data_IF_534722087940
#
_entry.id   IF_534722087940
#
_cell.length_a   1.000
_cell.length_b   1.000
_cell.length_c   1.000
_cell.angle_alpha   90.00
_cell.angle_beta   90.00
_cell.angle_gamma   90.00
#
_symmetry.space_group_name_H-M   'P 1'
#
loop_
_entity.id
_entity.type
_entity.pdbx_description
1 polymer ?
#
# COMPACT_ATOMS: atom_id res chain seq x y z
N UNK A 1 5.93 9.24 -21.76
CA UNK A 1 6.08 8.98 -20.41
C UNK A 1 4.93 8.34 -20.18
N UNK A 2 5.21 7.19 -19.98
CA UNK A 2 4.16 6.03 -19.39
C UNK A 2 3.86 6.35 -18.05
N UNK A 3 2.40 6.62 -17.98
CA UNK A 3 1.95 6.84 -16.70
C UNK A 3 2.00 5.50 -15.90
N UNK A 4 2.71 4.89 -14.97
CA UNK A 4 2.72 4.34 -14.52
C UNK A 4 1.43 3.90 -13.39
N UNK A 5 0.66 3.17 -13.42
CA UNK A 5 -0.32 2.49 -12.84
C UNK A 5 -0.09 1.67 -11.43
N UNK A 6 -1.25 1.94 -10.54
CA UNK A 6 -0.81 0.53 -9.33
C UNK A 6 -1.54 -0.84 -9.81
N UNK A 7 -1.23 -1.80 -9.80
CA UNK A 7 -1.17 -2.92 -10.39
C UNK A 7 -2.02 -3.94 -9.28
N UNK A 8 -2.65 -3.04 -8.34
CA UNK A 8 -3.87 -3.67 -7.32
C UNK A 8 -5.43 -3.06 -7.74
N UNK A 9 -5.32 -1.31 -7.80
CA UNK A 9 -6.26 -0.18 -7.97
C UNK A 9 -6.35 -0.06 -9.56
N UNK A 10 -5.88 0.38 -10.13
CA UNK A 10 -5.42 0.72 -11.77
C UNK A 10 -5.05 1.90 -11.76
N UNK A 11 -5.70 2.76 -10.45
CA UNK A 11 -5.22 4.66 -10.87
C UNK A 11 -3.72 4.66 -10.89
N UNK A 12 -3.78 5.55 -11.83
CA UNK A 12 -2.86 6.32 -11.97
C UNK A 12 -2.21 7.24 -10.45
N UNK A 13 -0.69 7.04 -10.92
CA UNK A 13 0.05 7.80 -10.13
C UNK A 13 1.44 7.84 -9.96
N UNK A 14 1.93 9.52 -9.88
CA UNK A 14 3.46 9.31 -9.50
C UNK A 14 4.53 8.79 -8.96
N UNK A 15 3.25 8.36 -7.62
CA UNK A 15 4.34 7.69 -6.11
C UNK A 15 3.74 6.36 -5.61
N UNK A 16 3.98 5.58 -6.98
CA UNK A 16 4.13 4.24 -6.99
C UNK A 16 5.36 3.48 -5.81
N UNK A 17 5.15 2.47 -4.96
CA UNK A 17 5.78 1.82 -4.54
C UNK A 17 5.88 0.32 -4.77
N UNK A 18 6.92 -0.35 -4.69
CA UNK A 18 7.53 -1.44 -4.79
C UNK A 18 6.96 -2.49 -3.54
N UNK A 19 6.31 -3.49 -3.80
CA UNK A 19 5.97 -4.50 -2.78
C UNK A 19 6.97 -5.28 -2.77
N UNK A 20 8.34 -5.17 -1.39
CA UNK A 20 9.44 -6.47 -1.11
C UNK A 20 8.83 -7.72 -1.31
N UNK A 21 7.70 -8.16 -1.34
CA UNK A 21 7.47 -9.71 -1.23
C UNK A 21 7.14 -10.06 -2.43
N UNK A 22 6.48 -9.39 -3.10
CA UNK A 22 5.65 -9.73 -4.58
C UNK A 22 6.33 -8.91 -5.71
N UNK A 23 7.41 -7.74 -5.69
CA UNK A 23 7.67 -7.14 -6.63
C UNK A 23 6.57 -5.87 -7.44
N UNK A 24 5.35 -6.19 -6.68
CA UNK A 24 4.08 -5.12 -7.52
C UNK A 24 4.11 -3.91 -7.45
N UNK A 25 3.94 -2.67 -8.25
CA UNK A 25 3.76 -1.45 -8.21
C UNK A 25 2.81 -0.80 -7.53
N UNK A 26 2.84 -0.62 -6.60
CA UNK A 26 1.40 -0.24 -5.89
C UNK A 26 1.09 1.16 -5.40
N UNK A 27 -0.29 2.37 -5.35
CA UNK A 27 -0.35 3.51 -4.94
C UNK A 27 -0.15 3.53 -3.65
N UNK A 28 0.12 4.38 -3.05
CA UNK A 28 0.18 4.68 -1.54
C UNK A 28 -0.54 4.13 -0.98
N UNK A 29 -2.11 3.76 -1.18
CA UNK A 29 -3.20 3.47 -0.42
C UNK A 29 -3.35 2.20 -0.38
N UNK A 30 -2.72 1.26 -1.31
CA UNK A 30 -2.55 0.32 -1.62
C UNK A 30 -1.15 -0.65 -1.07
N UNK A 31 -0.61 0.24 -0.67
CA UNK A 31 0.87 0.11 -0.02
C UNK A 31 0.80 0.56 1.60
N UNK A 32 1.29 -0.49 2.48
CA UNK A 32 1.84 -0.93 3.79
C UNK A 32 3.11 -0.36 4.33
N UNK A 33 3.84 1.45 4.17
CA UNK A 33 4.96 2.21 4.69
C UNK A 33 5.66 1.24 6.12
N UNK A 34 4.31 0.76 6.97
CA UNK A 34 5.32 -0.13 8.01
C UNK A 34 5.94 -1.05 7.65
N UNK A 35 5.54 -1.81 6.99
CA UNK A 35 5.42 -3.15 6.34
C UNK A 35 6.32 -3.54 5.20
N UNK A 36 6.43 -2.45 4.13
CA UNK A 36 7.38 -2.39 3.23
C UNK A 36 6.48 -3.12 2.11
N UNK A 37 4.97 -3.69 2.12
CA UNK A 37 4.33 -4.65 1.41
C UNK A 37 3.11 -4.13 0.73
N UNK A 38 2.67 -4.42 -0.33
CA UNK A 38 0.93 -4.53 -0.63
C UNK A 38 -0.09 -4.79 0.30
N UNK A 39 -1.12 -4.47 -0.11
CA UNK A 39 -2.29 -4.54 0.71
C UNK A 39 -2.80 -6.41 0.73
N UNK A 40 -2.30 -6.93 -0.63
CA UNK A 40 -2.97 -8.33 -0.48
C UNK A 40 -1.74 -9.04 -0.12
N UNK A 41 -0.58 -8.94 0.44
CA UNK A 41 0.99 -9.77 1.05
C UNK A 41 0.51 -9.36 2.49
N UNK A 42 0.43 -8.75 2.99
CA UNK A 42 0.09 -8.01 4.60
C UNK A 42 -0.54 -9.59 4.67
N UNK A 43 0.31 -9.98 6.04
CA UNK A 43 -0.27 -11.36 6.74
C UNK A 43 -1.08 -11.42 7.51
N UNK A 44 -2.20 -12.13 7.68
CA UNK A 44 -3.05 -12.46 9.06
C UNK A 44 -4.44 -11.10 8.37
N UNK A 45 -4.50 -11.27 7.20
CA UNK A 45 -5.70 -10.41 7.08
C UNK A 45 -7.51 -11.13 7.03
N UNK A 46 -7.32 -11.59 8.07
CA UNK A 46 -8.44 -12.30 8.66
C UNK A 46 -9.80 -10.54 9.50
N UNK A 47 -9.83 -9.77 8.79
CA UNK A 47 -10.99 -8.91 9.13
C UNK A 47 -11.06 -7.94 10.25
N UNK A 48 -9.35 -7.71 10.72
CA UNK A 48 -9.48 -6.54 11.97
C UNK A 48 -8.51 -5.25 11.11
N UNK A 49 -9.79 -4.51 11.61
CA UNK A 49 -9.40 -3.09 11.51
C UNK A 49 -8.01 -2.53 11.98
N UNK A 50 -7.68 -1.64 11.21
CA UNK A 50 -6.53 -0.42 12.07
C UNK A 50 -6.17 0.61 11.66
N UNK A 51 -7.67 1.80 11.52
CA UNK A 51 -7.52 2.44 11.79
C UNK A 51 -6.53 3.16 13.18
N UNK A 52 -5.22 3.17 13.05
CA UNK A 52 -4.30 3.72 14.08
C UNK A 52 -3.75 4.77 13.54
N UNK A 53 -3.76 5.42 13.08
CA UNK A 53 -2.55 7.21 13.50
C UNK A 53 -3.73 8.22 13.47
N UNK A 54 -4.56 8.43 14.71
CA UNK A 54 -4.78 9.39 15.30
C UNK A 54 -4.79 9.43 16.52
N UNK A 55 -3.58 9.68 17.52
CA UNK A 55 -3.42 9.90 18.22
C UNK A 55 -1.71 10.33 18.65
N UNK A 56 -1.85 11.35 19.65
CA UNK A 56 -0.46 12.06 19.59
C UNK A 56 0.17 12.81 18.75
N UNK A 57 0.11 14.31 18.49
CA UNK A 57 0.70 15.46 18.96
C UNK A 57 -0.30 16.62 19.49
N UNK A 58 -0.54 17.11 20.92
CA UNK A 58 -1.45 18.10 21.33
C UNK A 58 -1.21 19.60 20.42
#
# INVERSE_FOLDING_TARGET
>A
MEKEKCQICGRTTPALRECILCGKKVCPRCFRIAMGVCRTCVPGQERACYDVLKEHVD
#
